data_IF_197061760674
#
_entry.id   IF_197061760674
#
_cell.length_a   1.000
_cell.length_b   1.000
_cell.length_c   1.000
_cell.angle_alpha   90.00
_cell.angle_beta   90.00
_cell.angle_gamma   90.00
#
_symmetry.space_group_name_H-M   'P 1'
#
loop_
_entity.id
_entity.type
_entity.pdbx_description
1 polymer ?
#
# COMPACT_ATOMS: atom_id res chain seq x y z
N UNK A 1 6.52 -1.90 -4.15
CA UNK A 1 5.81 -1.61 -3.06
C UNK A 1 5.38 -0.10 -3.68
N UNK A 2 3.94 0.40 -3.65
CA UNK A 2 3.19 1.50 -4.62
C UNK A 2 1.98 1.96 -3.35
N UNK A 3 2.05 3.81 -3.26
CA UNK A 3 0.92 4.30 -2.43
C UNK A 3 0.86 5.59 -3.10
N UNK A 4 -0.68 5.82 -3.12
CA UNK A 4 -0.90 7.08 -3.42
C UNK A 4 -2.34 7.52 -2.82
N UNK A 5 -2.67 8.75 -3.10
CA UNK A 5 -4.34 9.28 -2.67
C UNK A 5 -5.07 8.81 -4.09
N UNK A 6 -6.29 8.39 -3.51
CA UNK A 6 -7.61 8.05 -4.88
C UNK A 6 -8.75 8.90 -4.70
N UNK A 7 -9.73 8.92 -5.50
CA UNK A 7 -11.09 9.70 -5.28
C UNK A 7 -11.26 11.62 -5.48
N UNK A 8 -10.28 11.87 -6.08
CA UNK A 8 -10.29 13.61 -6.36
C UNK A 8 -9.01 13.72 -7.29
N UNK A 9 -9.52 14.81 -8.21
CA UNK A 9 -8.69 15.50 -8.93
C UNK A 9 -7.27 16.18 -8.44
N UNK A 10 -6.46 16.02 -8.76
CA UNK A 10 -5.10 16.90 -7.99
C UNK A 10 -4.73 16.21 -7.05
N UNK A 11 -4.99 15.21 -6.72
CA UNK A 11 -4.64 14.16 -5.53
C UNK A 11 -3.16 13.33 -5.85
N UNK A 12 -1.95 13.27 -5.17
CA UNK A 12 -0.81 12.63 -5.07
C UNK A 12 -1.50 11.48 -5.58
N UNK A 13 -0.20 10.80 -6.32
CA UNK A 13 -0.70 9.73 -6.66
C UNK A 13 1.22 8.47 -6.38
N UNK A 14 1.17 7.27 -7.19
CA UNK A 14 2.46 6.72 -6.41
C UNK A 14 3.57 7.40 -7.87
N UNK A 15 2.96 8.06 -8.76
CA UNK A 15 4.29 9.16 -9.75
C UNK A 15 4.53 10.28 -9.35
N UNK A 16 3.99 11.35 -8.21
CA UNK A 16 3.81 12.10 -8.15
C UNK A 16 5.35 12.40 -7.48
N UNK A 17 5.51 13.67 -8.16
CA UNK A 17 7.11 14.17 -7.41
C UNK A 17 6.88 14.79 -5.36
N UNK A 18 7.61 14.32 -4.94
CA UNK A 18 8.08 14.66 -3.79
C UNK A 18 8.86 15.42 -3.46
N UNK A 19 9.08 16.82 -2.96
CA UNK A 19 10.07 17.65 -2.11
C UNK A 19 10.62 16.39 -1.04
N UNK A 20 12.05 16.41 -1.31
CA UNK A 20 13.06 15.82 0.36
C UNK A 20 13.16 17.26 1.03
N UNK A 21 13.33 16.52 2.57
CA UNK A 21 13.43 17.22 3.40
C UNK A 21 15.09 17.55 3.73
N UNK A 22 15.23 19.02 4.08
CA UNK A 22 16.56 19.34 3.97
C UNK A 22 17.43 18.36 5.18
N UNK A 23 18.75 17.98 4.84
CA UNK A 23 19.63 17.35 5.61
C UNK A 23 19.54 16.08 5.42
N UNK A 24 20.49 15.31 6.09
CA UNK A 24 20.62 13.98 6.00
C UNK A 24 19.74 13.08 6.50
N UNK A 25 19.25 12.29 5.95
CA UNK A 25 17.98 10.82 6.31
C UNK A 25 18.74 9.97 6.95
N UNK A 26 19.26 9.65 8.01
CA UNK A 26 19.78 9.07 8.33
C UNK A 26 19.18 8.48 9.88
N UNK A 27 18.90 7.87 9.88
CA UNK A 27 18.75 6.68 11.53
C UNK A 27 20.14 7.41 12.71
N UNK A 28 19.79 8.25 13.15
CA UNK A 28 21.21 8.25 14.41
C UNK A 28 21.31 7.34 15.40
N UNK A 29 22.47 7.62 16.04
CA UNK A 29 23.14 6.61 16.72
C UNK A 29 22.20 7.01 18.39
N UNK A 30 21.58 5.80 18.38
CA UNK A 30 21.04 5.51 19.59
C UNK A 30 19.36 5.66 19.54
N UNK A 31 19.24 6.17 18.47
CA UNK A 31 17.93 6.61 18.09
C UNK A 31 17.49 5.03 18.02
N UNK A 32 15.84 5.23 18.02
CA UNK A 32 14.86 3.96 17.65
C UNK A 32 14.55 4.17 16.34
N UNK A 33 13.83 5.10 15.50
CA UNK A 33 13.48 5.47 14.45
C UNK A 33 14.10 6.54 14.09
N UNK A 34 13.57 6.51 12.61
CA UNK A 34 13.67 7.76 11.78
C UNK A 34 12.70 8.15 11.26
N UNK A 35 11.88 9.43 10.88
CA UNK A 35 10.84 9.65 9.80
C UNK A 35 10.94 10.75 9.29
N UNK A 36 10.76 9.79 7.92
CA UNK A 36 11.03 10.74 6.44
C UNK A 36 9.61 11.53 6.10
N UNK A 37 9.34 12.95 5.91
CA UNK A 37 8.28 13.23 5.27
C UNK A 37 8.41 14.43 4.40
N UNK A 38 7.90 13.64 3.31
CA UNK A 38 7.82 13.90 1.99
C UNK A 38 6.77 14.80 1.53
N UNK A 39 7.06 16.42 1.33
CA UNK A 39 5.75 17.18 0.75
C UNK A 39 5.44 16.69 -0.57
N UNK A 40 4.90 16.44 -1.26
CA UNK A 40 4.54 16.43 -2.69
C UNK A 40 4.52 17.98 -3.25
N UNK A 41 4.54 17.96 -4.69
CA UNK A 41 5.12 19.31 -5.11
C UNK A 41 3.61 19.79 -5.94
N UNK A 42 2.84 19.22 -6.45
CA UNK A 42 1.57 19.26 -6.70
C UNK A 42 0.38 19.64 -5.74
N UNK A 43 -0.62 20.30 -6.19
CA UNK A 43 -1.60 20.04 -5.13
C UNK A 43 -1.67 21.64 -4.72
N UNK A 44 -2.45 22.69 -4.89
CA UNK A 44 -2.83 24.08 -4.31
C UNK A 44 -4.01 23.71 -3.36
N UNK A 45 -4.76 23.04 -3.71
CA UNK A 45 -6.09 23.24 -2.67
C UNK A 45 -6.16 22.29 -1.86
N UNK A 46 -5.40 20.92 -1.82
CA UNK A 46 -4.81 19.56 -0.83
C UNK A 46 -3.32 19.90 -0.96
N UNK A 47 -2.62 20.21 0.28
CA UNK A 47 -1.65 19.75 0.60
C UNK A 47 -1.44 18.54 1.48
N UNK A 48 -0.64 17.53 0.85
CA UNK A 48 0.03 16.01 0.72
C UNK A 48 1.21 16.14 1.28
N UNK A 49 1.44 15.44 2.78
CA UNK A 49 2.57 14.61 3.15
C UNK A 49 2.73 13.18 3.81
N UNK A 50 3.38 13.12 2.47
CA UNK A 50 3.77 11.36 2.71
C UNK A 50 4.67 11.66 3.97
N UNK A 51 4.35 9.97 4.69
CA UNK A 51 5.33 9.63 5.79
C UNK A 51 5.82 8.49 6.29
N UNK A 52 7.09 8.24 6.11
CA UNK A 52 7.19 6.97 6.13
C UNK A 52 8.30 6.98 7.84
N UNK A 53 7.80 6.01 8.39
CA UNK A 53 8.36 5.74 9.69
C UNK A 53 9.37 4.41 9.84
N UNK A 54 10.76 4.10 9.42
CA UNK A 54 11.46 3.06 9.35
C UNK A 54 12.04 3.31 11.11
N UNK A 55 11.92 1.66 11.84
CA UNK A 55 12.56 1.10 13.41
C UNK A 55 13.72 0.68 13.23
N UNK A 56 14.37 0.73 13.65
CA UNK A 56 15.75 0.25 13.95
C UNK A 56 15.34 -1.42 14.68
N UNK A 57 15.51 -2.07 13.58
CA UNK A 57 15.85 -3.77 13.66
C UNK A 57 14.73 -4.14 13.47
N UNK A 58 13.59 -3.67 12.67
CA UNK A 58 12.67 -3.67 12.20
C UNK A 58 12.13 -3.94 10.16
N UNK A 59 11.69 -5.06 10.04
CA UNK A 59 11.15 -4.81 8.53
C UNK A 59 9.56 -4.48 8.60
N UNK A 60 9.23 -3.89 9.07
CA UNK A 60 7.97 -2.91 9.64
C UNK A 60 8.45 -1.64 8.96
N UNK A 61 7.86 -1.39 7.58
CA UNK A 61 7.93 0.65 7.64
C UNK A 61 6.36 1.11 7.67
N UNK A 62 6.50 2.05 8.62
CA UNK A 62 4.77 2.67 8.52
C UNK A 62 5.15 3.73 7.18
N UNK A 63 3.79 3.45 6.58
CA UNK A 63 3.62 4.43 5.22
C UNK A 63 2.11 5.43 5.60
N UNK A 64 1.88 6.63 5.86
CA UNK A 64 1.24 7.28 6.04
C UNK A 64 0.83 8.56 4.92
N UNK A 65 -0.15 9.39 4.91
CA UNK A 65 -0.62 10.44 4.37
C UNK A 65 -0.86 11.60 5.62
N UNK A 66 -0.42 12.97 5.16
CA UNK A 66 -0.89 14.06 6.13
C UNK A 66 -1.78 14.80 5.09
N UNK A 67 -3.12 15.09 5.02
CA UNK A 67 -3.64 15.85 4.00
C UNK A 67 -4.30 16.78 4.28
N UNK A 68 -4.36 18.16 4.25
CA UNK A 68 -4.75 19.36 4.70
C UNK A 68 -5.40 19.15 3.53
N UNK A 69 -6.83 19.69 3.72
CA UNK A 69 -8.03 20.37 2.83
C UNK A 69 -7.67 21.63 3.36
N UNK A 70 -7.45 22.62 2.18
CA UNK A 70 -7.47 24.24 1.92
C UNK A 70 -9.03 24.76 0.92
N UNK A 71 -9.73 23.51 0.60
CA UNK A 71 -10.52 23.78 -0.18
C UNK A 71 -11.66 24.98 1.25
N UNK A 72 -12.75 25.13 0.85
CA UNK A 72 -13.93 25.37 1.50
C UNK A 72 -15.18 24.53 1.36
N UNK A 73 -14.89 23.18 1.20
CA UNK A 73 -15.76 21.99 0.93
C UNK A 73 -14.91 21.28 1.99
N UNK A 74 -16.26 20.32 2.37
CA UNK A 74 -15.12 18.76 3.28
C UNK A 74 -14.62 18.19 1.68
N UNK A 75 -13.47 17.63 2.09
CA UNK A 75 -12.99 16.35 1.18
C UNK A 75 -12.95 15.08 1.53
N UNK A 76 -13.49 14.18 0.89
CA UNK A 76 -13.65 12.78 0.41
C UNK A 76 -12.45 12.12 -0.14
N UNK A 77 -11.61 11.41 0.16
CA UNK A 77 -10.87 10.51 -0.39
C UNK A 77 -10.25 8.77 0.10
N UNK A 78 -9.74 8.62 -0.26
CA UNK A 78 -9.27 7.15 -0.36
C UNK A 78 -7.70 7.56 -0.11
N UNK A 79 -6.67 6.49 0.75
CA UNK A 79 -5.42 6.01 0.05
C UNK A 79 -5.32 4.31 -0.39
N UNK A 80 -4.93 4.23 -1.46
CA UNK A 80 -4.41 3.07 -1.99
C UNK A 80 -2.87 2.70 -1.63
N UNK A 81 -3.08 1.25 -1.70
CA UNK A 81 -1.25 0.91 -0.86
C UNK A 81 -1.84 -0.65 -1.84
N UNK A 82 -0.67 -0.75 -2.97
CA UNK A 82 -0.70 -2.01 -3.60
C UNK A 82 0.98 -2.53 -3.74
N UNK A 83 0.93 -3.48 -4.31
CA UNK A 83 2.13 -4.06 -5.03
C UNK A 83 2.07 -4.43 -6.71
N UNK A 84 3.17 -3.42 -7.31
CA UNK A 84 2.76 -3.98 -8.92
C UNK A 84 3.91 -5.24 -9.44
N UNK A 85 3.91 -6.04 -9.99
CA UNK A 85 4.34 -7.05 -10.37
C UNK A 85 4.32 -7.42 -11.83
N UNK A 86 5.16 -7.85 -12.39
CA UNK A 86 4.98 -9.19 -13.31
C UNK A 86 4.28 -10.01 -13.61
N UNK A 87 3.52 -11.13 -14.18
CA UNK A 87 3.20 -12.71 -14.06
C UNK A 87 4.12 -13.59 -14.05
N UNK A 88 5.56 -13.14 -14.16
CA UNK A 88 6.57 -14.14 -14.29
C UNK A 88 6.47 -15.32 -13.21
N UNK A 89 6.84 -16.09 -13.36
CA UNK A 89 7.43 -17.31 -12.38
C UNK A 89 8.43 -17.10 -11.84
N UNK A 90 8.86 -16.94 -10.43
CA UNK A 90 10.33 -16.72 -9.87
C UNK A 90 10.89 -17.96 -10.45
N UNK A 91 12.09 -18.11 -11.53
CA UNK A 91 12.78 -19.06 -12.11
C UNK A 91 12.34 -20.47 -11.26
N UNK A 92 11.57 -21.14 -12.09
CA UNK A 92 11.34 -22.02 -10.89
C UNK A 92 12.71 -23.28 -10.47
N UNK A 93 13.05 -22.71 -9.48
CA UNK A 93 14.00 -24.08 -9.10
C UNK A 93 12.82 -24.56 -8.37
N UNK A 94 12.64 -25.72 -9.21
CA UNK A 94 11.93 -27.32 -8.70
C UNK A 94 13.30 -27.98 -8.00
N UNK A 95 12.89 -27.79 -6.99
CA UNK A 95 13.54 -28.92 -5.49
C UNK A 95 12.35 -29.51 -5.20
N UNK A 96 12.71 -31.29 -5.53
CA UNK A 96 12.62 -31.94 -5.81
C UNK A 96 10.57 -31.78 -6.20
N UNK A 97 10.50 -31.06 -7.38
CA UNK A 97 8.92 -31.23 -7.92
C UNK A 97 7.97 -30.71 -7.25
N UNK A 98 8.34 -29.97 -6.52
CA UNK A 98 7.32 -29.15 -5.57
C UNK A 98 7.43 -27.58 -6.43
N UNK A 99 6.34 -27.28 -7.19
CA UNK A 99 5.83 -25.87 -7.21
C UNK A 99 5.76 -24.83 -6.44
N UNK A 100 6.75 -23.93 -6.69
CA UNK A 100 6.33 -22.60 -5.37
C UNK A 100 5.69 -21.96 -6.08
N UNK A 101 4.75 -21.47 -4.83
CA UNK A 101 3.97 -20.62 -5.38
C UNK A 101 4.12 -18.71 -5.54
N UNK A 102 3.86 -18.14 -6.35
CA UNK A 102 4.16 -16.91 -6.81
C UNK A 102 3.25 -16.05 -6.99
N UNK A 103 3.02 -15.01 -6.03
CA UNK A 103 1.60 -14.32 -6.74
C UNK A 103 0.54 -13.88 -5.47
N UNK A 104 -0.25 -12.78 -5.12
CA UNK A 104 -0.87 -12.23 -4.27
C UNK A 104 -1.22 -13.16 -3.80
N UNK A 105 -1.50 -12.52 -2.31
CA UNK A 105 -2.04 -13.64 -1.38
C UNK A 105 -3.09 -12.17 -0.34
N UNK A 106 -4.15 -12.93 0.40
CA UNK A 106 -4.72 -12.06 1.45
C UNK A 106 -5.25 -13.26 2.54
N UNK A 107 -4.98 -12.42 3.45
CA UNK A 107 -5.56 -13.15 4.99
C UNK A 107 -6.86 -12.34 5.91
N UNK A 108 -7.79 -12.97 6.15
CA UNK A 108 -7.95 -12.73 6.92
C UNK A 108 -8.98 -13.45 8.22
N UNK A 109 -9.24 -12.83 9.39
CA UNK A 109 -9.55 -13.89 10.64
C UNK A 109 -10.68 -15.01 10.25
N UNK A 110 -11.66 -14.47 9.13
CA UNK A 110 -12.58 -15.45 9.04
C UNK A 110 -12.15 -16.55 7.47
N UNK A 111 -11.91 -15.72 6.88
CA UNK A 111 -11.55 -16.71 5.26
C UNK A 111 -9.79 -17.50 5.43
N UNK A 112 -9.00 -16.62 6.19
CA UNK A 112 -7.97 -17.56 6.36
C UNK A 112 -6.85 -17.26 5.29
N UNK A 113 -5.82 -17.77 4.79
CA UNK A 113 -4.57 -17.32 4.05
C UNK A 113 -5.54 -17.86 2.64
N UNK A 114 -6.22 -17.18 1.48
CA UNK A 114 -6.12 -16.89 0.59
C UNK A 114 -5.32 -16.68 -0.75
N UNK A 115 -4.46 -17.78 -1.54
CA UNK A 115 -3.53 -17.37 -2.48
C UNK A 115 -4.62 -17.18 -4.17
N UNK A 116 -4.52 -16.39 -4.59
CA UNK A 116 -4.63 -16.10 -5.79
C UNK A 116 -3.55 -16.18 -7.18
N UNK A 117 -4.06 -17.13 -8.60
CA UNK A 117 -3.01 -17.48 -9.33
C UNK A 117 -3.18 -15.77 -10.11
N UNK A 118 -2.15 -15.45 -11.04
CA UNK A 118 -2.54 -14.35 -12.45
C UNK A 118 -2.94 -14.88 -13.09
N UNK A 119 -3.45 -15.99 -13.47
CA UNK A 119 -4.07 -16.79 -14.59
C UNK A 119 -5.55 -16.52 -13.72
N UNK A 120 -6.09 -16.60 -12.73
CA UNK A 120 -7.24 -16.78 -12.16
C UNK A 120 -7.56 -14.83 -12.41
N UNK A 121 -6.60 -13.85 -12.04
CA UNK A 121 -7.16 -12.76 -12.40
C UNK A 121 -7.24 -12.85 -14.02
N UNK A 122 -6.76 -13.18 -14.76
CA UNK A 122 -6.63 -12.78 -16.11
C UNK A 122 -8.15 -13.43 -17.00
N UNK A 123 -8.71 -14.88 -16.20
CA UNK A 123 -9.95 -15.23 -16.50
C UNK A 123 -11.15 -14.52 -15.93
N UNK A 124 -11.04 -13.77 -14.59
CA UNK A 124 -12.03 -13.17 -13.97
C UNK A 124 -12.64 -13.82 -12.65
N UNK A 125 -12.08 -15.35 -12.30
CA UNK A 125 -11.91 -15.98 -11.96
C UNK A 125 -11.87 -16.27 -10.55
N UNK A 126 -10.24 -15.38 -9.89
CA UNK A 126 -9.97 -14.68 -8.83
C UNK A 126 -10.72 -14.52 -7.84
N UNK A 127 -10.34 -15.69 -6.32
CA UNK A 127 -11.42 -16.00 -5.33
C UNK A 127 -10.40 -15.48 -3.87
N UNK A 128 -11.23 -14.20 -3.38
CA UNK A 128 -10.40 -13.39 -2.68
C UNK A 128 -11.38 -12.79 -1.20
N UNK A 129 -11.32 -12.29 -0.08
CA UNK A 129 -12.17 -11.41 0.49
C UNK A 129 -12.22 -10.05 -0.53
N UNK A 130 -13.30 -9.86 -0.83
CA UNK A 130 -13.34 -8.17 -1.55
C UNK A 130 -13.31 -7.23 -0.25
N UNK A 131 -13.55 -7.15 0.86
CA UNK A 131 -13.81 -6.37 1.61
C UNK A 131 -13.36 -7.21 3.12
N UNK A 132 -12.92 -6.21 4.18
CA UNK A 132 -12.27 -7.08 5.37
C UNK A 132 -12.08 -5.40 5.91
N UNK A 133 -11.89 -5.65 7.62
CA UNK A 133 -11.61 -4.67 8.47
C UNK A 133 -10.53 -5.29 9.58
N UNK A 134 -10.27 -6.75 9.02
CA UNK A 134 -9.11 -7.30 9.46
C UNK A 134 -7.94 -7.84 8.34
N UNK A 135 -6.91 -8.51 8.88
CA UNK A 135 -5.71 -9.26 8.50
C UNK A 135 -4.94 -8.49 7.42
N UNK A 136 -4.11 -9.14 6.70
CA UNK A 136 -3.10 -8.53 5.60
C UNK A 136 -3.49 -8.79 4.06
N UNK A 137 -3.08 -8.22 3.05
CA UNK A 137 -2.51 -8.41 1.80
C UNK A 137 -1.41 -8.63 1.27
N UNK A 138 -0.52 -9.61 0.40
CA UNK A 138 0.82 -9.90 0.38
C UNK A 138 1.05 -10.33 -0.69
N UNK A 139 2.40 -10.01 -1.50
CA UNK A 139 2.79 -10.43 -2.43
C UNK A 139 3.68 -11.11 -2.01
N UNK A 140 3.76 -12.44 -2.44
CA UNK A 140 4.43 -13.88 -2.15
C UNK A 140 5.54 -13.86 -3.42
N UNK A 141 6.87 -14.89 -2.80
CA UNK A 141 7.52 -15.46 -4.03
C UNK A 141 8.22 -16.80 -3.24
N UNK A 142 8.77 -17.32 -3.94
CA UNK A 142 9.30 -18.48 -3.06
C UNK A 142 10.33 -18.80 -1.85
N UNK A 143 11.13 -17.52 -1.41
CA UNK A 143 11.84 -17.14 -0.35
C UNK A 143 11.25 -15.57 0.21
N UNK A 144 10.26 -15.27 -0.82
CA UNK A 144 10.22 -13.49 0.06
C UNK A 144 8.99 -13.39 0.01
N UNK A 145 8.18 -12.61 0.96
CA UNK A 145 7.00 -11.93 1.26
C UNK A 145 7.22 -10.55 1.16
N UNK A 146 6.04 -9.83 0.68
CA UNK A 146 5.81 -8.42 1.10
C UNK A 146 4.71 -8.25 1.54
N UNK A 147 4.08 -7.52 2.71
CA UNK A 147 2.72 -7.46 3.02
C UNK A 147 2.12 -6.02 3.52
N UNK A 148 1.11 -5.67 2.58
CA UNK A 148 0.25 -4.51 3.65
C UNK A 148 -0.49 -5.37 4.68
N UNK A 149 0.30 -4.41 6.10
CA UNK A 149 -0.97 -4.36 7.39
C UNK A 149 -1.84 -3.23 7.59
N UNK A 150 -2.72 -3.01 7.18
CA UNK A 150 -3.81 -2.31 7.42
C UNK A 150 -4.26 -2.29 9.00
N UNK A 151 -4.25 -1.07 9.07
CA UNK A 151 -4.99 -1.02 10.77
C UNK A 151 -5.98 -1.70 10.89
N UNK A 152 -6.39 -2.34 11.71
CA UNK A 152 -7.54 -3.53 12.50
C UNK A 152 -8.72 -2.46 12.81
N UNK A 153 -9.76 -2.98 12.37
CA UNK A 153 -11.09 -2.30 12.39
C UNK A 153 -11.50 -1.32 11.29
N UNK A 154 -10.85 -1.19 10.77
CA UNK A 154 -10.63 -0.20 9.56
C UNK A 154 -11.38 -0.78 8.34
N UNK A 155 -12.43 -0.59 7.94
CA UNK A 155 -13.35 -1.26 6.60
C UNK A 155 -12.57 -0.72 5.62
N UNK A 156 -12.21 -1.80 4.20
CA UNK A 156 -11.37 -1.36 3.48
C UNK A 156 -11.80 -2.63 2.33
N UNK A 157 -11.47 -2.35 0.80
CA UNK A 157 -11.02 -2.98 0.05
C UNK A 157 -9.76 -3.12 -0.87
N UNK A 158 -10.40 -4.57 -0.46
CA UNK A 158 -8.98 -5.75 -1.36
C UNK A 158 -9.34 -5.94 -2.64
N UNK A 159 -8.37 -5.52 -4.23
CA UNK A 159 -8.25 -5.56 -5.25
C UNK A 159 -7.16 -6.29 -5.93
N UNK A 160 -7.66 -7.02 -7.12
CA UNK A 160 -6.56 -7.51 -7.89
C UNK A 160 -6.86 -7.43 -9.00
N UNK A 161 -5.95 -7.06 -10.26
CA UNK A 161 -6.45 -6.52 -11.92
C UNK A 161 -4.69 -6.61 -11.98
N UNK A 162 -5.05 -7.02 -13.42
CA UNK A 162 -3.96 -6.73 -14.41
C UNK A 162 -4.11 -5.74 -14.78
N UNK A 163 -2.89 -4.73 -15.46
CA UNK A 163 -3.40 -3.49 -15.95
C UNK A 163 -1.88 -3.29 -17.36
N UNK A 164 -1.75 -4.47 -17.70
CA UNK A 164 -0.72 -4.61 -19.47
C UNK A 164 -0.69 -5.74 -19.66
N UNK A 165 -0.28 -6.00 -20.17
CA UNK A 165 0.11 -7.55 -21.35
C UNK A 165 0.83 -8.40 -20.36
N UNK A 166 1.67 -8.00 -19.35
CA UNK A 166 2.28 -9.38 -18.22
C UNK A 166 2.30 -8.37 -16.83
N UNK A 167 1.08 -7.44 -16.45
CA UNK A 167 1.92 -6.68 -14.91
C UNK A 167 0.28 -6.41 -14.63
N UNK A 168 0.47 -6.88 -13.35
CA UNK A 168 -0.76 -7.30 -11.86
C UNK A 168 -0.71 -6.16 -10.80
N UNK A 169 -1.34 -5.43 -10.33
CA UNK A 169 -1.56 -4.76 -8.99
C UNK A 169 -2.94 -5.62 -8.36
N UNK A 170 -2.38 -5.84 -7.05
CA UNK A 170 -1.98 -6.50 -5.66
C UNK A 170 -2.45 -5.58 -4.57
N UNK A 171 -3.69 -4.75 -3.83
CA UNK A 171 -3.68 -3.98 -3.20
C UNK A 171 -4.67 -3.71 -2.05
N UNK A 172 -5.44 -2.24 -1.73
CA UNK A 172 -6.11 -2.40 -0.45
C UNK A 172 -6.45 -0.53 -1.11
N UNK A 173 -7.77 -0.47 -0.77
CA UNK A 173 -8.06 0.94 -1.02
C UNK A 173 -8.43 1.18 0.76
N UNK A 174 -7.85 1.93 1.34
CA UNK A 174 -8.51 2.58 2.60
C UNK A 174 -9.43 3.93 3.14
N UNK A 175 -10.26 4.02 3.56
CA UNK A 175 -11.16 5.52 3.16
C UNK A 175 -10.49 6.23 4.43
N UNK A 176 -10.79 7.75 3.66
CA UNK A 176 -9.91 8.45 4.51
C UNK A 176 -11.64 9.33 5.18
N UNK A 177 -11.00 9.46 6.85
CA UNK A 177 -12.17 10.24 7.13
C UNK A 177 -12.15 11.68 6.39
N UNK A 178 -13.98 12.23 6.47
CA UNK A 178 -14.11 13.55 5.41
C UNK A 178 -13.45 14.70 6.17
N UNK A 179 -12.39 15.36 5.43
CA UNK A 179 -11.39 16.11 6.15
C UNK A 179 -12.25 17.86 5.88
N UNK A 180 -12.90 18.40 7.22
CA UNK A 180 -13.23 19.20 6.74
C UNK A 180 -12.46 20.64 6.31
N UNK A 181 -12.84 21.66 6.20
CA UNK A 181 -12.33 22.70 5.72
C UNK A 181 -10.82 23.56 6.42
N UNK A 182 -9.88 23.60 5.87
CA UNK A 182 -8.55 23.68 6.47
C UNK A 182 -8.24 23.08 7.98
N UNK A 183 -8.81 21.70 7.85
CA UNK A 183 -8.14 20.65 8.60
C UNK A 183 -7.62 19.77 7.81
N UNK A 184 -6.86 19.12 8.83
CA UNK A 184 -5.79 18.23 8.34
C UNK A 184 -6.19 16.90 8.79
N UNK A 185 -6.43 15.63 7.60
CA UNK A 185 -6.86 14.29 7.55
C UNK A 185 -5.49 13.40 8.26
N UNK A 186 -5.67 12.08 8.57
CA UNK A 186 -4.56 11.18 8.25
C UNK A 186 -5.09 9.94 7.94
N UNK A 187 -3.99 8.82 7.53
CA UNK A 187 -3.97 7.85 7.12
C UNK A 187 -2.97 6.80 6.66
N UNK A 188 -3.33 5.69 7.14
CA UNK A 188 -1.78 4.84 7.07
C UNK A 188 -1.74 4.14 7.40
N UNK A 189 -0.85 2.92 6.33
CA UNK A 189 -0.44 1.40 7.06
C UNK A 189 0.61 0.90 7.00
N UNK A 190 0.98 -0.27 7.70
CA UNK A 190 2.79 -0.59 7.86
C UNK A 190 2.25 -1.61 6.50
N UNK A 191 4.07 -1.32 5.82
CA UNK A 191 4.49 -2.12 4.86
C UNK A 191 5.50 -3.56 5.19
N UNK A 192 5.60 -4.23 5.32
CA UNK A 192 5.96 -5.29 6.22
C UNK A 192 6.99 -5.88 4.86
N UNK A 193 8.60 -5.69 4.39
CA UNK A 193 8.88 -6.45 3.37
C UNK A 193 10.43 -6.52 3.90
#
# INVERSE_FOLDING_TARGET
>A
AQAGLTGGEGLPNHRTLYALPDGPQVLAEGADSVVLRLRALEGRDVEVTKVLTFKRGSYVIDVGYEITNRTERPLATHAYFQFARDGRPAEAVEVFGVSTFTGPAVYTTESKFQKVQFEDIDEGKAKFVPRASDGWLAMVQHYFVAAWLPTEGVQRENYMRRIGADQYLAGVIVPVAAIAPQETGRVSTSLYA
#
